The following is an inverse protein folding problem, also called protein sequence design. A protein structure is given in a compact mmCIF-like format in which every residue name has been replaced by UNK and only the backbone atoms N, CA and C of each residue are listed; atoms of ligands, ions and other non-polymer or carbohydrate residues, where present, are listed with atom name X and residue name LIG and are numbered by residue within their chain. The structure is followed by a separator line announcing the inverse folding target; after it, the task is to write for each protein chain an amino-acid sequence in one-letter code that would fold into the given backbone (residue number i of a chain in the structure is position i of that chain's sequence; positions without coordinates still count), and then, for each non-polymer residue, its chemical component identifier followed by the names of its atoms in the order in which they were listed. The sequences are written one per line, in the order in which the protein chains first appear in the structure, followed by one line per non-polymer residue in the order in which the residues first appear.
data_IF_123738220957
#
_entry.id   IF_123738220957
#
_cell.length_a   1.000
_cell.length_b   1.000
_cell.length_c   1.000
_cell.angle_alpha   90.00
_cell.angle_beta   90.00
_cell.angle_gamma   90.00
#
_symmetry.space_group_name_H-M   'P 1'
#
loop_
_entity.id
_entity.type
_entity.pdbx_description
1 polymer ?
#
# COMPACT_ATOMS: atom_id res chain seq x y z
N UNK A 1 1.04 7.30 -15.38
CA UNK A 1 1.60 5.91 -16.08
C UNK A 1 2.90 5.20 -16.48
N UNK A 2 3.64 6.68 -16.17
CA UNK A 2 5.28 6.41 -15.86
C UNK A 2 5.68 6.06 -14.66
N UNK A 3 4.90 6.49 -13.49
CA UNK A 3 4.99 5.88 -12.20
C UNK A 3 4.48 4.57 -12.15
N UNK A 4 3.50 4.94 -12.28
CA UNK A 4 2.75 3.05 -12.53
C UNK A 4 3.99 1.88 -12.72
N UNK A 5 4.80 2.45 -14.13
CA UNK A 5 5.91 1.24 -15.05
C UNK A 5 7.01 1.65 -13.92
N UNK A 6 6.99 2.20 -13.73
CA UNK A 6 8.28 2.45 -12.65
C UNK A 6 8.28 1.85 -11.08
N UNK A 7 6.94 1.38 -10.72
CA UNK A 7 6.66 0.63 -9.23
C UNK A 7 6.54 -0.45 -9.95
N UNK A 8 6.63 -1.09 -10.88
CA UNK A 8 7.10 -2.62 -11.06
C UNK A 8 8.18 -2.81 -10.74
N UNK A 9 9.37 -1.84 -11.39
CA UNK A 9 10.75 -2.05 -10.87
C UNK A 9 11.00 -1.69 -9.70
N UNK A 10 10.48 -0.70 -8.57
CA UNK A 10 10.56 -0.38 -7.41
C UNK A 10 10.22 -1.74 -6.68
N UNK A 11 8.80 -2.51 -6.92
CA UNK A 11 8.76 -2.96 -6.11
C UNK A 11 9.23 -4.56 -6.21
N UNK A 12 9.62 -4.77 -7.58
CA UNK A 12 10.17 -6.23 -7.93
C UNK A 12 11.59 -5.96 -7.81
N UNK A 13 12.12 -4.96 -7.65
CA UNK A 13 13.52 -4.79 -7.43
C UNK A 13 14.04 -4.68 -5.98
N UNK A 14 13.18 -4.90 -4.84
CA UNK A 14 12.79 -4.79 -3.68
C UNK A 14 13.15 -6.19 -3.05
N UNK A 15 12.50 -7.22 -4.46
CA UNK A 15 12.90 -8.73 -3.99
C UNK A 15 14.24 -9.03 -3.79
N UNK A 16 15.30 -8.19 -4.12
CA UNK A 16 16.57 -8.57 -4.28
C UNK A 16 17.58 -9.56 -4.45
N UNK A 17 16.86 -10.45 -4.71
CA UNK A 17 17.14 -11.97 -5.86
C UNK A 17 16.25 -11.98 -6.49
N UNK A 18 16.37 -12.60 -7.71
CA UNK A 18 15.51 -13.41 -8.71
C UNK A 18 15.71 -14.89 -8.70
N UNK A 19 17.15 -15.65 -7.93
CA UNK A 19 17.39 -17.00 -7.96
C UNK A 19 17.26 -17.21 -6.12
N UNK A 20 16.88 -18.35 -6.00
CA UNK A 20 17.11 -19.25 -4.64
C UNK A 20 15.52 -19.17 -4.56
N UNK A 21 14.99 -19.56 -3.38
CA UNK A 21 13.63 -20.00 -2.28
C UNK A 21 13.74 -18.84 -1.22
N UNK A 22 12.63 -18.62 -0.98
CA UNK A 22 11.81 -18.20 0.38
C UNK A 22 10.86 -18.76 0.83
N UNK A 23 10.61 -18.22 2.67
CA UNK A 23 9.15 -18.68 2.60
C UNK A 23 7.60 -18.81 1.91
N UNK A 24 6.83 -19.31 1.72
CA UNK A 24 5.72 -19.33 0.59
C UNK A 24 4.78 -18.92 1.89
N UNK A 25 3.95 -19.15 1.17
CA UNK A 25 2.34 -18.48 1.79
C UNK A 25 2.20 -19.43 2.96
N UNK A 26 2.02 -18.63 3.88
CA UNK A 26 1.25 -19.41 5.14
C UNK A 26 2.43 -19.89 6.41
N UNK A 27 3.83 -19.36 5.50
CA UNK A 27 4.87 -19.82 6.94
C UNK A 27 5.47 -21.15 6.86
N UNK A 28 4.82 -21.75 5.69
CA UNK A 28 4.73 -23.56 5.58
C UNK A 28 5.12 -23.40 3.97
N UNK A 29 6.93 -24.50 3.81
CA UNK A 29 7.29 -24.52 2.18
C UNK A 29 7.95 -23.42 1.93
N UNK A 30 8.52 -23.32 0.61
CA UNK A 30 9.30 -22.62 0.15
C UNK A 30 9.05 -22.10 -1.34
N UNK A 31 8.70 -20.86 -1.97
CA UNK A 31 8.62 -20.19 -2.77
C UNK A 31 9.84 -19.96 -3.26
N UNK A 32 10.48 -20.13 -4.76
CA UNK A 32 11.10 -19.18 -5.62
C UNK A 32 11.37 -18.52 -5.90
N UNK A 33 12.06 -17.42 -5.55
CA UNK A 33 12.43 -15.87 -5.52
C UNK A 33 11.62 -15.71 -7.08
N UNK A 34 11.58 -16.27 -8.17
CA UNK A 34 10.96 -15.58 -9.38
C UNK A 34 9.68 -15.60 -9.28
N UNK A 35 8.71 -16.83 -8.60
CA UNK A 35 7.41 -16.11 -9.00
C UNK A 35 7.17 -15.36 -7.72
N UNK A 36 7.98 -15.43 -6.04
CA UNK A 36 7.99 -14.28 -5.55
C UNK A 36 7.41 -13.17 -6.38
N UNK A 37 8.47 -12.84 -7.33
CA UNK A 37 8.37 -11.51 -8.08
C UNK A 37 7.16 -11.51 -8.92
N UNK A 38 7.14 -12.48 -9.35
CA UNK A 38 5.72 -12.90 -10.19
C UNK A 38 4.36 -12.39 -9.47
N UNK A 39 4.24 -12.49 -7.95
CA UNK A 39 3.77 -12.27 -7.01
C UNK A 39 3.38 -10.98 -6.73
N UNK A 40 4.78 -10.20 -6.44
CA UNK A 40 4.59 -8.64 -6.12
C UNK A 40 4.18 -7.71 -7.37
N UNK A 41 4.91 -8.42 -8.25
CA UNK A 41 4.07 -7.17 -9.68
C UNK A 41 2.44 -7.81 -9.81
N UNK A 42 2.14 -8.73 -9.41
CA UNK A 42 0.81 -9.14 -9.58
C UNK A 42 -0.55 -8.22 -8.58
N UNK A 43 0.46 -8.34 -7.50
CA UNK A 43 0.04 -7.77 -6.26
C UNK A 43 -0.01 -6.34 -6.25
N UNK A 44 0.75 -5.75 -6.61
CA UNK A 44 1.31 -4.44 -7.47
C UNK A 44 0.46 -3.52 -8.18
N UNK A 45 -0.45 -4.51 -9.70
CA UNK A 45 -0.83 -3.96 -10.53
C UNK A 45 -2.32 -4.16 -9.93
N UNK A 46 -2.98 -5.21 -9.09
CA UNK A 46 -3.94 -5.30 -8.55
C UNK A 46 -4.60 -4.04 -7.42
N UNK A 47 -4.06 -4.13 -6.73
CA UNK A 47 -4.18 -2.82 -5.64
C UNK A 47 -3.97 -1.24 -7.05
N UNK A 48 -3.09 -1.02 -7.49
CA UNK A 48 -3.30 0.24 -8.82
C UNK A 48 -4.50 0.14 -9.22
N UNK A 49 -4.79 -0.71 -10.05
CA UNK A 49 -6.14 -0.86 -10.69
C UNK A 49 -6.75 -0.38 -9.96
N UNK A 50 -7.51 -1.34 -8.91
CA UNK A 50 -8.56 -1.21 -7.86
C UNK A 50 -8.48 -0.14 -7.11
N UNK A 51 -7.81 0.75 -6.77
CA UNK A 51 -7.66 2.01 -6.14
C UNK A 51 -8.09 3.29 -6.88
N UNK A 52 -7.62 2.99 -8.50
CA UNK A 52 -8.26 4.33 -9.79
C UNK A 52 -9.64 3.84 -9.54
N UNK A 53 -10.27 2.64 -9.81
CA UNK A 53 -11.82 2.51 -9.83
C UNK A 53 -12.63 2.99 -8.94
N UNK A 54 -11.85 2.62 -7.20
CA UNK A 54 -12.60 3.00 -6.50
C UNK A 54 -12.42 4.99 -6.21
N UNK A 55 -11.60 5.24 -6.23
CA UNK A 55 -11.22 6.59 -6.38
C UNK A 55 -12.28 7.39 -7.51
N UNK A 56 -12.22 6.96 -8.46
CA UNK A 56 -12.95 7.06 -9.67
C UNK A 56 -14.79 7.13 -9.03
N UNK A 57 -14.68 5.76 -8.47
CA UNK A 57 -16.55 5.41 -8.33
C UNK A 57 -16.80 6.43 -7.15
N UNK A 58 -16.07 6.99 -6.06
CA UNK A 58 -15.81 7.86 -4.97
C UNK A 58 -16.30 8.69 -5.25
N UNK A 59 -15.23 9.38 -6.09
CA UNK A 59 -15.69 11.01 -6.73
C UNK A 59 -17.11 11.17 -7.34
N UNK A 60 -17.20 10.00 -8.14
CA UNK A 60 -18.66 10.15 -9.13
C UNK A 60 -19.60 10.09 -8.08
N UNK A 61 -19.68 9.59 -7.21
CA UNK A 61 -20.97 9.33 -6.18
C UNK A 61 -20.86 10.89 -5.54
N UNK A 62 -19.61 11.57 -4.79
CA UNK A 62 -19.55 12.49 -4.05
C UNK A 62 -20.13 13.57 -5.01
N UNK A 63 -19.37 13.84 -6.03
CA UNK A 63 -19.33 15.30 -6.66
C UNK A 63 -20.19 15.34 -8.02
N UNK A 64 -21.02 14.17 -8.03
CA UNK A 64 -22.38 13.45 -9.14
C UNK A 64 -21.10 13.57 -10.87
N UNK A 65 -19.84 14.26 -10.68
CA UNK A 65 -19.24 13.36 -11.75
C UNK A 65 -17.58 12.65 -11.58
N UNK A 66 -17.06 12.24 -12.23
CA UNK A 66 -15.80 11.50 -11.87
C UNK A 66 -14.36 12.62 -11.89
N UNK A 67 -13.78 12.53 -10.92
CA UNK A 67 -12.85 13.19 -10.82
C UNK A 67 -11.48 12.84 -11.42
N UNK A 68 -10.47 12.91 -12.91
CA UNK A 68 -9.38 12.65 -13.38
C UNK A 68 -8.21 12.67 -12.86
N UNK A 69 -8.06 14.15 -11.82
CA UNK A 69 -7.05 14.31 -10.77
C UNK A 69 -7.49 13.12 -10.01
N UNK A 70 -8.03 13.44 -9.38
CA UNK A 70 -7.99 11.89 -7.76
C UNK A 70 -8.01 10.92 -8.58
N UNK A 71 -8.64 10.61 -9.55
CA UNK A 71 -8.50 8.90 -10.00
C UNK A 71 -6.72 8.25 -10.01
N UNK A 72 -6.14 9.67 -10.80
CA UNK A 72 -4.70 9.37 -10.96
C UNK A 72 -4.04 9.51 -9.68
N UNK A 73 -4.73 9.92 -8.32
CA UNK A 73 -3.79 9.75 -7.45
C UNK A 73 -4.50 8.96 -6.46
N UNK A 74 -5.66 7.96 -7.00
CA UNK A 74 -6.14 6.94 -6.52
C UNK A 74 -5.32 5.73 -6.84
N UNK A 75 -4.41 5.97 -8.13
CA UNK A 75 -3.50 4.63 -8.77
C UNK A 75 -2.35 4.95 -8.52
N UNK A 76 -1.76 5.97 -7.67
CA UNK A 76 -0.82 6.61 -7.27
C UNK A 76 -0.91 5.95 -5.17
N UNK A 77 -1.78 6.29 -5.15
CA UNK A 77 -2.23 5.65 -3.82
C UNK A 77 -2.28 4.11 -3.34
N UNK A 78 -2.90 3.30 -4.63
CA UNK A 78 -3.03 1.93 -4.56
C UNK A 78 -1.22 1.41 -4.54
N UNK A 79 -0.54 2.47 -5.39
CA UNK A 79 0.92 1.61 -5.67
C UNK A 79 1.49 2.22 -4.77
N UNK A 80 1.60 3.46 -3.79
CA UNK A 80 2.28 3.20 -2.89
C UNK A 80 1.75 2.68 -1.45
N UNK A 81 0.18 2.26 -1.11
CA UNK A 81 -0.32 1.46 0.11
C UNK A 81 0.71 0.08 -0.26
N UNK A 82 0.40 -0.34 -1.12
CA UNK A 82 0.57 -1.87 -1.71
C UNK A 82 2.04 -2.23 -1.18
N UNK A 83 3.08 -0.98 -1.66
CA UNK A 83 4.79 -1.07 -1.43
C UNK A 83 5.25 -1.99 -0.07
N UNK A 84 4.53 -1.59 1.01
CA UNK A 84 4.86 -1.75 2.19
C UNK A 84 4.85 -3.16 2.44
N UNK A 85 3.72 -4.36 1.72
CA UNK A 85 2.97 -5.55 1.86
C UNK A 85 3.23 -6.13 0.67
N UNK A 86 3.37 -6.23 -0.55
CA UNK A 86 3.61 -6.39 -1.85
C UNK A 86 4.29 -8.05 -2.01
N UNK A 87 4.95 -8.13 -1.22
CA UNK A 87 6.09 -9.72 -0.70
C UNK A 87 5.29 -10.42 0.17
N UNK A 88 4.71 -10.51 0.96
CA UNK A 88 3.52 -10.55 2.31
C UNK A 88 2.55 -10.69 2.05
N UNK A 89 1.86 -10.36 1.08
CA UNK A 89 0.36 -10.23 0.66
C UNK A 89 -0.40 -11.40 -0.23
N UNK A 90 -1.88 -11.87 0.14
CA UNK A 90 -2.16 -12.75 -1.87
C UNK A 90 -3.05 -11.24 -2.12
N UNK A 91 -3.82 -11.90 -3.27
CA UNK A 91 -4.68 -11.56 -4.01
C UNK A 91 -5.44 -10.43 -3.24
N UNK A 92 -5.85 -11.25 -2.07
CA UNK A 92 -7.31 -10.50 -1.28
C UNK A 92 -6.98 -9.33 -0.95
N UNK A 93 -5.61 -9.77 0.07
CA UNK A 93 -4.99 -9.05 0.82
C UNK A 93 -4.69 -7.52 -0.33
N UNK A 94 -4.19 -7.24 -1.54
CA UNK A 94 -3.90 -6.28 -2.30
C UNK A 94 -5.64 -5.73 -2.97
N UNK A 95 -6.52 -6.36 -2.97
CA UNK A 95 -7.45 -5.72 -3.36
C UNK A 95 -8.46 -4.77 -2.18
N UNK A 96 -8.41 -5.38 -0.96
CA UNK A 96 -8.98 -4.91 0.28
C UNK A 96 -7.82 -3.53 0.47
N UNK A 97 -6.66 -3.69 0.14
CA UNK A 97 -5.88 -2.48 0.02
C UNK A 97 -6.18 -1.42 -0.92
N UNK A 98 -6.19 -1.89 -2.52
CA UNK A 98 -6.49 -1.15 -2.96
C UNK A 98 -8.53 -0.46 -3.06
N UNK A 99 -8.84 -1.02 -2.21
CA UNK A 99 -10.14 -0.27 -1.81
C UNK A 99 -9.85 0.65 -1.34
N UNK A 100 -8.94 0.08 0.40
CA UNK A 100 -9.31 2.09 1.10
C UNK A 100 -8.07 2.34 0.56
N UNK A 101 -6.84 2.55 0.12
CA UNK A 101 -6.22 3.30 -0.57
C UNK A 101 -7.11 4.47 -1.51
N UNK A 102 -7.90 3.80 -2.48
CA UNK A 102 -8.86 4.47 -3.11
C UNK A 102 -10.09 5.59 -2.46
N UNK A 103 -10.38 4.96 -1.28
CA UNK A 103 -10.75 5.63 -0.31
C UNK A 103 -10.22 6.72 0.00
N UNK A 104 -9.07 6.55 0.96
CA UNK A 104 -8.24 7.29 1.45
C UNK A 104 -7.92 8.36 0.95
N UNK A 105 -7.35 8.63 0.24
CA UNK A 105 -6.34 9.26 -0.93
C UNK A 105 -7.82 10.67 -1.00
N UNK A 106 -8.71 10.34 -1.59
CA UNK A 106 -10.15 11.65 -1.80
C UNK A 106 -9.95 12.12 -0.46
N UNK A 107 -10.17 11.28 0.88
CA UNK A 107 -10.80 12.22 1.99
C UNK A 107 -9.25 12.97 2.79
N UNK A 108 -8.35 12.08 2.23
CA UNK A 108 -6.93 13.03 2.78
C UNK A 108 -7.08 14.15 2.63
N UNK A 109 -6.90 13.96 1.29
CA UNK A 109 -6.25 14.97 -0.01
C UNK A 109 -7.60 16.33 0.73
N UNK A 110 -8.85 15.73 0.71
CA UNK A 110 -9.91 16.82 1.22
C UNK A 110 -9.84 17.66 2.58
N UNK A 111 -9.31 16.24 3.47
CA UNK A 111 -9.36 16.75 5.06
C UNK A 111 -7.71 18.01 5.13
N UNK A 112 -6.57 17.94 4.46
CA UNK A 112 -5.67 18.25 3.81
C UNK A 112 -6.02 20.24 3.50
N UNK A 113 -6.61 20.14 2.36
CA UNK A 113 -7.12 20.95 1.91
C UNK A 113 -8.31 21.86 2.43
N UNK A 114 -8.90 21.44 2.70
CA UNK A 114 -10.60 21.95 2.78
C UNK A 114 -10.29 22.38 5.01
N UNK A 115 -9.79 21.35 5.82
CA UNK A 115 -9.43 21.54 6.92
C UNK A 115 -8.40 22.10 7.42
N UNK A 116 -7.46 21.34 7.11
CA UNK A 116 -6.18 21.79 7.64
C UNK A 116 -5.95 23.16 7.05
N UNK A 117 -5.86 23.80 5.52
CA UNK A 117 -5.59 24.55 5.25
C UNK A 117 -4.57 24.34 4.71
N UNK A 118 -3.94 23.47 4.36
CA UNK A 118 -2.56 23.46 4.07
C UNK A 118 -2.12 22.91 2.96
N UNK A 119 -1.72 24.02 1.91
CA UNK A 119 -1.08 23.87 0.38
C UNK A 119 -0.90 22.44 0.10
N UNK A 120 -1.51 21.34 -0.77
CA UNK A 120 -1.01 20.31 -0.79
C UNK A 120 -1.17 19.89 -2.77
N UNK A 121 -0.47 20.77 -3.63
CA UNK A 121 -1.53 21.12 -5.09
C UNK A 121 -1.22 19.93 -5.79
N UNK A 122 -0.78 18.60 -5.62
CA UNK A 122 -0.87 17.80 -5.90
C UNK A 122 -1.33 16.52 -5.61
N UNK A 123 -1.54 16.34 -3.80
CA UNK A 123 -2.10 15.39 -3.20
C UNK A 123 -0.89 14.85 -2.60
N UNK A 124 -0.12 15.38 -2.80
CA UNK A 124 1.27 14.40 -2.36
C UNK A 124 0.99 14.09 -0.34
N UNK A 125 1.04 14.38 0.34
CA UNK A 125 0.54 13.86 1.59
C UNK A 125 -1.10 12.80 1.61
N UNK A 126 -1.81 13.29 0.75
CA UNK A 126 -2.56 12.06 0.92
C UNK A 126 -2.15 10.60 -0.34
N UNK A 127 -1.37 11.35 -0.58
CA UNK A 127 -0.90 9.80 -1.73
C UNK A 127 0.21 9.21 -1.00
N UNK A 128 1.07 9.69 -0.57
CA UNK A 128 2.53 9.14 0.19
C UNK A 128 1.88 9.10 1.55
N UNK A 129 2.12 9.87 2.34
CA UNK A 129 2.10 9.94 3.90
C UNK A 129 0.59 9.41 4.07
N UNK A 130 -0.47 9.32 3.86
CA UNK A 130 -1.76 8.37 4.01
C UNK A 130 -1.18 6.80 3.83
N UNK A 131 -1.25 7.27 2.85
CA UNK A 131 -1.64 5.47 2.30
C UNK A 131 -0.17 4.42 2.24
N UNK A 132 0.82 5.25 3.13
CA UNK A 132 1.93 4.63 3.20
C UNK A 132 2.16 4.44 4.43
N UNK A 133 1.47 5.38 4.98
CA UNK A 133 1.08 5.07 6.54
C UNK A 133 -0.13 3.77 7.06
N UNK A 134 -1.07 3.53 6.46
CA UNK A 134 -2.00 2.64 6.40
C UNK A 134 -1.33 1.36 5.32
N UNK A 135 -0.63 1.38 4.35
CA UNK A 135 -0.26 0.13 3.97
C UNK A 135 1.11 -0.47 5.01
N UNK A 136 1.50 0.03 5.68
CA UNK A 136 2.33 -0.44 6.93
C UNK A 136 1.80 -1.06 7.92
N UNK A 137 0.52 -0.55 8.14
CA UNK A 137 -0.34 -1.10 9.58
C UNK A 137 -0.94 -2.43 8.19
N UNK A 138 -1.02 -2.32 7.10
CA UNK A 138 -1.93 -3.69 6.50
C UNK A 138 -0.78 -4.53 6.22
N UNK A 139 0.22 -4.85 6.31
CA UNK A 139 0.98 -5.49 6.66
C UNK A 139 0.66 -6.47 8.26
N UNK A 140 0.69 -5.49 9.08
CA UNK A 140 0.26 -6.19 10.29
C UNK A 140 -1.17 -6.98 10.43
N UNK A 141 -2.09 -6.37 9.47
CA UNK A 141 -3.42 -7.44 9.22
C UNK A 141 -3.82 -8.35 8.12
N UNK A 142 -2.81 -8.12 7.13
CA UNK A 142 -3.42 -9.06 6.03
C UNK A 142 -1.47 -10.07 5.57
N UNK A 143 -0.41 -9.86 6.19
CA UNK A 143 0.35 -11.03 5.81
C UNK A 143 -0.14 -12.04 5.95
N UNK A 144 0.32 -13.25 5.34
CA UNK A 144 0.18 -14.32 4.74
C UNK A 144 1.65 -14.95 5.31
N UNK A 145 2.72 -14.39 6.48
CA UNK A 145 3.54 -14.85 6.49
C UNK A 145 4.74 -15.66 5.32
N UNK A 146 4.17 -15.06 4.53
CA UNK A 146 5.56 -14.78 2.99
C UNK A 146 6.52 -14.83 2.77
N UNK A 147 7.88 -14.71 2.86
CA UNK A 147 9.01 -13.82 2.77
C UNK A 147 9.70 -14.02 3.94
N UNK A 148 9.77 -15.05 4.94
CA UNK A 148 9.84 -14.88 6.93
C UNK A 148 9.26 -13.25 7.11
N UNK A 149 8.27 -12.75 6.62
CA UNK A 149 7.74 -11.39 7.63
C UNK A 149 6.34 -12.38 8.43
N UNK A 150 6.59 -12.04 9.24
CA UNK A 150 5.03 -12.61 10.41
C UNK A 150 3.78 -12.23 10.15
N UNK A 151 3.20 -13.66 10.48
CA UNK A 151 1.71 -13.55 10.10
C UNK A 151 0.88 -12.33 10.17
N UNK A 152 0.06 -11.73 9.63
CA UNK A 152 -1.01 -10.69 10.08
C UNK A 152 -2.03 -10.95 10.66
N UNK A 153 -2.64 -10.10 11.38
CA UNK A 153 -4.16 -10.40 12.31
C UNK A 153 -4.95 -11.81 11.78
N UNK A 154 -5.39 -11.15 10.03
CA UNK A 154 -6.75 -11.60 9.64
C UNK A 154 -5.87 -13.29 9.15
N UNK A 155 -4.93 -13.51 9.26
CA UNK A 155 -3.99 -14.64 8.87
C UNK A 155 -3.43 -15.89 10.14
N UNK A 156 -3.83 -15.74 11.27
CA UNK A 156 -3.20 -16.12 12.56
C UNK A 156 -2.13 -15.84 13.28
N UNK A 157 -1.69 -14.84 12.88
CA UNK A 157 -0.45 -14.27 13.40
C UNK A 157 0.03 -13.71 14.77
N UNK A 158 -2.09 -13.10 14.73
CA UNK A 158 -1.81 -12.42 16.17
C UNK A 158 -1.99 -10.77 16.28
N UNK A 159 -2.03 -10.12 17.37
CA UNK A 159 -1.83 -8.68 17.65
C UNK A 159 0.55 -8.49 17.41
N UNK A 160 1.05 -9.53 16.95
CA UNK A 160 2.18 -9.26 17.37
C UNK A 160 3.07 -8.31 15.96
N UNK A 161 2.59 -8.97 15.20
CA UNK A 161 2.93 -8.34 13.34
C UNK A 161 2.30 -6.66 13.72
N UNK A 162 1.56 -6.57 13.88
CA UNK A 162 0.40 -5.38 13.61
C UNK A 162 1.81 -4.13 14.87
N UNK A 163 1.29 -5.05 16.48
CA UNK A 163 2.47 -3.55 17.24
C UNK A 163 3.67 -3.62 16.63
N UNK A 164 4.31 -4.38 15.89
CA UNK A 164 5.46 -4.07 15.62
C UNK A 164 5.17 -3.05 14.24
N UNK A 165 4.31 -3.29 13.40
CA UNK A 165 4.19 -2.23 11.60
C UNK A 165 3.87 -0.86 12.96
N UNK A 166 3.24 -0.55 13.68
CA UNK A 166 2.70 0.30 14.59
C UNK A 166 3.52 0.95 15.17
N UNK A 167 4.79 -0.03 15.83
CA UNK A 167 5.82 0.53 16.23
C UNK A 167 6.75 2.00 15.21
N UNK A 168 6.91 1.02 14.14
CA UNK A 168 7.67 1.20 13.32
C UNK A 168 7.21 2.60 12.60
N UNK A 169 5.74 2.77 11.98
CA UNK A 169 5.31 4.06 11.40
C UNK A 169 5.39 4.76 12.79
N UNK A 170 5.71 4.82 14.05
CA UNK A 170 4.69 5.52 15.42
C UNK A 170 6.33 6.52 14.85
N UNK A 171 7.59 5.53 15.09
CA UNK A 171 8.61 6.06 15.11
C UNK A 171 9.32 6.78 13.98
N UNK A 172 9.01 6.31 12.84
CA UNK A 172 9.09 7.57 11.16
C UNK A 172 8.54 8.55 11.60
N UNK A 173 7.29 8.70 11.65
CA UNK A 173 6.39 9.92 11.73
C UNK A 173 6.86 10.45 12.78
N UNK A 174 7.24 10.13 14.17
CA UNK A 174 7.75 10.61 15.19
C UNK A 174 9.54 11.53 14.83
N UNK A 175 10.17 10.51 14.33
CA UNK A 175 11.69 11.26 13.72
C UNK A 175 11.29 12.34 12.53
N UNK A 176 10.90 12.29 11.55
CA UNK A 176 10.29 13.06 10.75
C UNK A 176 9.85 14.30 11.16
N UNK A 177 8.66 14.46 11.98
CA UNK A 177 8.13 15.38 12.63
C UNK A 177 9.15 16.20 13.53
N UNK A 178 9.96 15.25 14.02
CA UNK A 178 11.35 16.52 14.67
C UNK A 178 12.13 16.67 14.19
N UNK A 179 12.51 16.21 12.90
CA UNK A 179 13.75 16.56 11.76
C UNK A 179 13.60 17.37 10.57
N UNK A 180 11.84 17.82 10.64
CA UNK A 180 11.72 18.28 9.46
C UNK A 180 10.71 19.63 9.60
N UNK A 181 10.57 19.71 10.75
CA UNK A 181 10.01 20.99 11.66
C UNK A 181 11.32 22.13 11.93
#
# INVERSE_FOLDING_TARGET
FILWFCLFGFNGGSTVAMEGTTVAAGGVGEITMGALAGSVFSTTNLCAAIATIVAMMFTWIKYKKPDVSMSLNGTLAGLVMVTASTDCIDMYGAAIEGIIAGIAVVLVIELIDKVCKVDDPVGAVGVHFANGFLGTICVGLFSTGQNGVGAGLFYGGGFKQLGIQLLGVVTVCAWVGITMI
#
